data_IF_445858236463
#
_entry.id   IF_445858236463
#
_cell.length_a   1.000
_cell.length_b   1.000
_cell.length_c   1.000
_cell.angle_alpha   90.00
_cell.angle_beta   90.00
_cell.angle_gamma   90.00
#
_symmetry.space_group_name_H-M   'P 1'
#
loop_
_entity.id
_entity.type
_entity.pdbx_description
1 polymer ?
#
# COMPACT_ATOMS: atom_id res chain seq x y z
N UNK A 1 0.86 -20.63 21.44
CA UNK A 1 -0.28 -20.98 20.68
C UNK A 1 -1.20 -19.87 20.76
N UNK A 2 -1.42 -19.73 19.37
CA UNK A 2 -2.23 -18.51 18.73
C UNK A 2 -3.71 -18.87 18.76
N UNK A 3 -4.57 -18.35 18.39
CA UNK A 3 -5.85 -18.76 17.96
C UNK A 3 -6.69 -17.35 17.24
N UNK A 4 -6.88 -17.24 16.26
CA UNK A 4 -7.60 -16.86 15.40
C UNK A 4 -9.48 -16.94 15.69
N UNK A 5 -10.23 -15.89 15.68
CA UNK A 5 -11.78 -16.66 16.24
C UNK A 5 -12.17 -15.28 14.91
N UNK A 6 -12.52 -15.96 13.55
CA UNK A 6 -13.47 -15.47 12.95
C UNK A 6 -14.85 -15.04 13.17
N UNK A 7 -15.67 -13.84 13.09
CA UNK A 7 -16.95 -13.54 13.22
C UNK A 7 -17.57 -13.00 12.51
N UNK A 8 -18.22 -13.53 11.15
CA UNK A 8 -18.92 -13.25 10.42
C UNK A 8 -20.02 -12.11 10.85
N UNK A 9 -20.23 -10.86 10.25
CA UNK A 9 -21.08 -9.99 11.27
C UNK A 9 -22.35 -10.35 10.38
N UNK A 10 -22.40 -10.55 9.06
CA UNK A 10 -23.19 -10.20 7.96
C UNK A 10 -23.74 -11.73 7.60
N UNK A 11 -23.45 -12.55 8.17
CA UNK A 11 -24.26 -14.62 8.36
C UNK A 11 -25.37 -14.32 8.79
N UNK A 12 -26.30 -14.65 7.89
CA UNK A 12 -27.93 -14.42 8.08
C UNK A 12 -28.02 -15.24 9.36
N UNK A 13 -27.15 -16.29 10.17
CA UNK A 13 -27.27 -16.92 11.34
C UNK A 13 -26.94 -15.82 12.06
N UNK A 14 -26.39 -15.15 12.22
CA UNK A 14 -25.89 -14.23 13.23
C UNK A 14 -26.66 -13.02 13.71
N UNK A 15 -28.29 -13.41 13.30
CA UNK A 15 -29.28 -12.57 13.95
C UNK A 15 -29.19 -12.22 15.36
N UNK A 16 -29.72 -11.28 15.90
CA UNK A 16 -29.79 -10.75 17.68
C UNK A 16 -30.41 -11.60 18.41
N UNK A 17 -31.13 -12.16 18.08
CA UNK A 17 -32.13 -13.54 18.87
C UNK A 17 -31.20 -14.55 18.69
N UNK A 18 -30.80 -15.11 17.73
CA UNK A 18 -29.99 -16.38 17.92
C UNK A 18 -28.81 -16.46 18.80
N UNK A 19 -28.91 -17.95 19.25
CA UNK A 19 -27.84 -18.46 20.17
C UNK A 19 -26.14 -17.91 19.87
N UNK A 20 -25.79 -17.97 18.74
CA UNK A 20 -24.72 -17.48 18.38
C UNK A 20 -24.12 -16.00 18.66
N UNK A 21 -25.04 -15.37 18.28
CA UNK A 21 -24.97 -13.69 18.49
C UNK A 21 -24.83 -13.40 20.21
N UNK A 22 -26.05 -13.91 21.24
CA UNK A 22 -25.94 -14.01 22.75
C UNK A 22 -25.05 -14.44 22.91
N UNK A 23 -24.23 -15.65 22.44
CA UNK A 23 -22.86 -16.25 22.97
C UNK A 23 -21.70 -14.92 22.96
N UNK A 24 -21.74 -14.82 21.52
CA UNK A 24 -20.80 -13.89 21.07
C UNK A 24 -20.65 -12.44 22.26
N UNK A 25 -21.69 -11.71 22.33
CA UNK A 25 -22.35 -10.56 23.09
C UNK A 25 -21.80 -10.79 24.83
N UNK A 26 -22.53 -11.96 25.21
CA UNK A 26 -22.10 -12.47 26.60
C UNK A 26 -20.76 -12.40 26.94
N UNK A 27 -19.58 -13.04 25.87
CA UNK A 27 -18.65 -13.19 25.77
C UNK A 27 -17.52 -12.05 25.67
N UNK A 28 -18.12 -10.99 25.35
CA UNK A 28 -17.42 -9.98 24.80
C UNK A 28 -17.88 -8.33 26.09
N UNK A 29 -19.13 -8.72 26.52
CA UNK A 29 -19.53 -7.64 27.74
C UNK A 29 -19.54 -8.55 28.87
N UNK A 30 -19.74 -9.10 29.44
CA UNK A 30 -19.39 -10.07 30.58
C UNK A 30 -18.60 -11.31 30.80
N UNK A 31 -17.98 -11.86 30.25
CA UNK A 31 -17.36 -12.91 30.21
C UNK A 31 -15.63 -12.73 30.24
N UNK A 32 -15.15 -11.34 29.63
CA UNK A 32 -14.36 -10.85 28.75
C UNK A 32 -14.24 -9.78 28.53
N UNK A 33 -14.23 -8.82 29.24
CA UNK A 33 -14.11 -7.19 28.58
C UNK A 33 -13.01 -6.44 27.89
N UNK A 34 -12.64 -6.79 26.89
CA UNK A 34 -11.39 -6.39 26.15
C UNK A 34 -11.41 -5.46 25.64
N UNK A 35 -10.96 -4.02 25.80
CA UNK A 35 -10.71 -2.64 25.14
C UNK A 35 -9.52 -2.87 24.84
N UNK A 36 -9.44 -2.25 23.09
CA UNK A 36 -8.16 -1.74 22.59
C UNK A 36 -8.26 -0.25 22.14
N UNK A 37 -7.13 0.37 21.43
CA UNK A 37 -7.36 1.38 20.47
C UNK A 37 -7.72 1.02 19.33
N UNK A 38 -8.23 1.77 18.56
CA UNK A 38 -9.32 1.86 16.81
C UNK A 38 -8.49 2.78 16.21
N UNK A 39 -7.88 2.45 14.67
CA UNK A 39 -7.75 3.11 13.55
C UNK A 39 -9.18 2.65 13.04
N UNK A 40 -9.96 4.13 12.89
CA UNK A 40 -11.32 4.13 12.44
C UNK A 40 -11.93 4.88 11.44
N UNK A 41 -11.75 4.14 9.99
CA UNK A 41 -12.31 5.16 9.10
C UNK A 41 -13.74 4.55 8.04
N UNK A 42 -14.56 5.28 7.16
CA UNK A 42 -15.77 4.77 6.58
C UNK A 42 -15.67 5.63 5.73
N UNK A 43 -16.18 4.64 4.27
CA UNK A 43 -16.01 5.08 3.13
C UNK A 43 -17.49 4.92 3.08
N UNK A 44 -18.40 6.51 3.21
CA UNK A 44 -20.08 6.98 2.95
C UNK A 44 -20.00 6.62 1.50
N UNK A 45 -21.37 5.47 1.72
CA UNK A 45 -21.73 5.21 -0.08
C UNK A 45 -23.58 5.96 0.26
N UNK A 46 -23.52 6.56 1.20
CA UNK A 46 -25.30 6.77 1.52
C UNK A 46 -25.62 7.94 1.85
N UNK A 47 -26.71 8.83 1.69
CA UNK A 47 -27.58 9.76 2.16
C UNK A 47 -27.57 10.14 4.07
N UNK A 48 -26.67 9.10 4.47
CA UNK A 48 -26.94 9.42 5.85
C UNK A 48 -25.46 10.31 6.43
N UNK A 49 -25.99 11.06 7.63
CA UNK A 49 -25.09 12.35 8.03
C UNK A 49 -24.91 11.93 8.83
N UNK A 50 -25.05 10.72 9.70
CA UNK A 50 -24.17 10.44 10.76
C UNK A 50 -22.98 9.99 11.13
N UNK A 51 -21.98 11.01 11.85
CA UNK A 51 -20.84 11.08 12.06
C UNK A 51 -20.32 9.83 12.90
N UNK A 52 -18.94 9.50 13.03
CA UNK A 52 -17.87 8.81 13.93
C UNK A 52 -18.01 9.70 15.08
N UNK A 53 -17.83 10.76 15.11
CA UNK A 53 -18.28 11.52 16.28
C UNK A 53 -18.78 11.81 17.07
N UNK A 54 -20.53 11.73 16.12
CA UNK A 54 -21.58 12.11 17.29
C UNK A 54 -21.53 10.48 17.85
N UNK A 55 -21.50 8.86 16.98
CA UNK A 55 -22.21 7.93 17.51
C UNK A 55 -20.93 7.51 18.57
N UNK A 56 -19.72 7.46 18.69
CA UNK A 56 -18.70 7.78 19.89
C UNK A 56 -18.49 8.97 20.71
N UNK A 57 -19.31 9.62 20.69
CA UNK A 57 -19.32 10.97 21.58
C UNK A 57 -19.03 10.77 23.08
N UNK A 58 -19.29 9.26 23.85
CA UNK A 58 -18.59 8.54 24.72
C UNK A 58 -17.83 8.55 25.22
N UNK A 59 -16.66 8.35 23.73
CA UNK A 59 -15.48 8.08 23.76
C UNK A 59 -14.42 9.34 23.20
N UNK A 60 -12.82 8.84 23.71
CA UNK A 60 -12.14 10.10 23.37
C UNK A 60 -11.90 9.39 21.95
N UNK A 61 -12.29 10.10 20.65
CA UNK A 61 -12.58 9.76 19.33
C UNK A 61 -11.67 11.08 19.09
N UNK A 62 -10.48 11.25 18.34
CA UNK A 62 -10.23 12.53 17.29
C UNK A 62 -10.17 11.93 15.79
N UNK A 63 -10.37 13.06 15.12
CA UNK A 63 -9.98 13.30 13.78
C UNK A 63 -8.75 13.19 13.06
N UNK A 64 -8.08 12.44 12.53
CA UNK A 64 -6.89 12.78 12.00
C UNK A 64 -6.62 12.68 10.55
N UNK A 65 -6.35 13.73 9.66
CA UNK A 65 -6.15 13.49 8.62
C UNK A 65 -4.75 13.03 8.10
N UNK A 66 -4.45 12.39 6.94
CA UNK A 66 -3.36 11.53 6.58
C UNK A 66 -2.21 12.72 6.09
N UNK A 67 -1.17 12.68 6.24
CA UNK A 67 0.42 13.58 6.31
C UNK A 67 0.31 13.08 4.53
N UNK A 68 0.69 14.46 4.54
CA UNK A 68 1.07 14.48 2.51
C UNK A 68 2.61 15.17 2.96
N UNK A 69 3.22 14.51 1.88
CA UNK A 69 4.80 15.30 1.82
C UNK A 69 5.10 15.11 0.58
N UNK A 70 5.34 16.25 -0.56
CA UNK A 70 5.67 16.39 -1.55
C UNK A 70 7.53 16.29 -1.57
N UNK A 71 7.85 15.77 -2.32
CA UNK A 71 9.67 16.13 -3.05
C UNK A 71 9.49 16.04 -4.38
N UNK A 72 10.58 17.18 -4.85
CA UNK A 72 10.89 17.25 -6.16
C UNK A 72 12.37 17.04 -5.96
N UNK A 73 12.81 15.58 -6.64
CA UNK A 73 14.21 15.08 -7.10
C UNK A 73 14.48 15.78 -8.36
N UNK A 74 16.05 16.03 -8.21
CA UNK A 74 16.26 16.64 -9.80
C UNK A 74 17.78 16.22 -10.08
N UNK A 75 17.82 15.69 -11.77
CA UNK A 75 18.60 14.73 -12.46
C UNK A 75 18.81 13.27 -11.82
N UNK A 76 17.60 12.64 -11.89
CA UNK A 76 17.57 11.42 -11.20
C UNK A 76 17.91 10.50 -12.20
N UNK A 77 19.01 9.79 -12.12
CA UNK A 77 18.97 8.63 -13.23
C UNK A 77 17.90 7.55 -13.07
N UNK A 78 16.65 7.38 -13.82
CA UNK A 78 15.74 6.14 -14.16
C UNK A 78 15.91 5.23 -14.81
N UNK A 79 15.65 3.93 -14.10
CA UNK A 79 15.96 2.78 -15.36
C UNK A 79 14.85 3.08 -16.53
N UNK A 80 15.70 2.51 -18.21
CA UNK A 80 14.84 2.23 -18.76
C UNK A 80 13.63 0.99 -19.12
N UNK A 81 12.75 0.91 -19.37
CA UNK A 81 11.86 0.49 -19.04
C UNK A 81 10.92 -0.06 -20.60
N UNK A 82 10.52 -1.51 -20.63
CA UNK A 82 9.85 -1.60 -21.55
C UNK A 82 8.47 -2.50 -21.24
N UNK A 83 6.94 -2.09 -21.38
CA UNK A 83 5.88 -2.77 -20.52
C UNK A 83 6.36 -4.34 -20.99
N UNK A 84 6.02 -4.67 -22.06
CA UNK A 84 6.30 -6.24 -22.43
C UNK A 84 7.14 -7.29 -21.83
N UNK A 85 8.32 -6.29 -21.39
CA UNK A 85 9.64 -7.23 -21.07
C UNK A 85 9.81 -7.21 -19.90
N UNK A 86 9.08 -8.09 -18.71
CA UNK A 86 9.55 -7.94 -17.56
C UNK A 86 10.79 -8.38 -16.46
N UNK A 87 11.46 -9.42 -17.59
CA UNK A 87 12.36 -9.80 -17.04
C UNK A 87 13.48 -9.01 -17.59
N UNK A 88 13.39 -7.98 -18.25
CA UNK A 88 14.23 -6.69 -19.32
C UNK A 88 14.79 -7.74 -20.21
N UNK A 89 15.82 -7.15 -21.11
CA UNK A 89 16.71 -7.49 -21.96
C UNK A 89 17.78 -6.92 -21.85
N UNK A 90 18.96 -7.48 -21.95
CA UNK A 90 19.94 -7.24 -21.92
C UNK A 90 20.35 -6.12 -22.90
N UNK A 91 21.17 -4.71 -22.51
CA UNK A 91 21.48 -3.66 -22.69
C UNK A 91 20.78 -2.71 -23.51
N UNK A 92 19.28 -3.57 -23.30
CA UNK A 92 17.85 -2.33 -23.89
C UNK A 92 16.75 -2.31 -22.51
N UNK A 93 17.00 -2.77 -22.18
CA UNK A 93 15.94 -2.32 -20.85
C UNK A 93 16.07 -2.96 -19.49
N UNK A 94 15.58 -2.69 -18.18
CA UNK A 94 15.64 -3.24 -17.12
C UNK A 94 14.60 -3.84 -16.96
N UNK A 95 14.72 -4.88 -15.52
CA UNK A 95 13.80 -5.72 -14.79
C UNK A 95 12.93 -5.06 -14.18
N UNK A 96 11.59 -5.96 -14.12
CA UNK A 96 10.86 -5.08 -13.00
C UNK A 96 11.33 -5.38 -11.62
N UNK A 97 12.09 -6.16 -11.55
CA UNK A 97 12.62 -6.52 -10.47
C UNK A 97 13.64 -5.15 -9.78
N UNK A 98 14.41 -5.23 -10.41
CA UNK A 98 15.77 -4.17 -10.23
C UNK A 98 14.91 -2.74 -10.28
N UNK A 99 13.68 -2.66 -10.98
CA UNK A 99 12.89 -1.12 -10.90
C UNK A 99 12.30 -1.24 -9.40
N UNK A 100 11.96 -2.56 -8.81
CA UNK A 100 11.30 -2.28 -7.40
C UNK A 100 12.02 -2.01 -6.46
N UNK A 101 14.02 -2.65 -6.27
CA UNK A 101 14.99 -2.15 -5.80
C UNK A 101 15.22 -0.67 -5.90
N UNK A 102 15.01 -0.32 -7.27
CA UNK A 102 15.42 0.87 -7.30
C UNK A 102 14.54 1.79 -6.52
N UNK A 103 13.18 1.39 -7.09
CA UNK A 103 12.29 2.35 -5.95
C UNK A 103 12.48 3.07 -4.58
N UNK A 104 12.62 1.05 -3.72
CA UNK A 104 12.62 1.66 -2.71
C UNK A 104 14.01 2.39 -2.01
N UNK A 105 15.14 2.43 -2.99
CA UNK A 105 16.45 3.34 -2.84
C UNK A 105 16.00 5.31 -3.12
N UNK A 106 15.01 5.05 -3.91
CA UNK A 106 14.34 6.70 -4.57
C UNK A 106 13.67 6.93 -3.10
N UNK A 107 12.80 6.42 -2.55
CA UNK A 107 11.58 6.68 -1.72
C UNK A 107 12.54 6.99 -0.38
N UNK A 108 13.57 6.25 0.02
CA UNK A 108 14.07 6.35 1.30
C UNK A 108 15.30 6.98 1.16
N UNK A 109 15.39 8.16 -0.05
CA UNK A 109 16.83 8.99 -0.43
C UNK A 109 17.90 8.82 -0.47
N UNK A 110 17.95 7.14 -0.50
CA UNK A 110 19.64 6.92 -1.13
C UNK A 110 20.36 7.07 -1.90
N UNK A 111 21.63 7.43 -1.35
CA UNK A 111 22.41 8.03 -2.50
C UNK A 111 22.68 7.00 -3.52
N UNK A 112 22.83 7.31 -4.83
CA UNK A 112 23.09 6.07 -5.95
C UNK A 112 24.26 6.41 -6.45
N UNK A 113 24.96 7.84 -6.17
CA UNK A 113 26.44 7.87 -6.34
C UNK A 113 27.12 6.81 -6.11
N UNK A 114 27.62 5.77 -6.59
CA UNK A 114 28.97 5.25 -6.13
C UNK A 114 30.25 5.38 -5.99
N UNK A 115 30.48 6.87 -5.31
CA UNK A 115 31.83 7.18 -5.05
C UNK A 115 32.85 6.60 -4.13
N UNK A 116 34.28 6.29 -5.17
CA UNK A 116 35.00 5.61 -3.94
C UNK A 116 35.37 5.86 -2.66
N UNK A 117 35.23 7.39 -2.63
CA UNK A 117 35.46 7.49 -1.34
C UNK A 117 33.82 7.90 -0.26
N UNK A 118 32.79 7.35 -0.50
CA UNK A 118 31.58 7.38 0.04
C UNK A 118 31.53 6.02 0.47
N UNK A 119 31.83 5.80 1.60
CA UNK A 119 31.51 4.51 2.45
C UNK A 119 29.51 3.88 2.52
N UNK A 120 28.86 5.21 2.01
CA UNK A 120 27.27 4.97 2.29
C UNK A 120 26.61 4.33 1.60
N UNK A 121 26.66 4.04 0.25
CA UNK A 121 26.02 2.88 -0.39
C UNK A 121 27.26 2.27 -1.93
N UNK A 122 26.63 1.19 -1.68
CA UNK A 122 27.34 0.51 -2.98
C UNK A 122 26.37 0.37 -4.38
N UNK A 123 25.13 0.62 -3.65
CA UNK A 123 23.96 0.66 -4.77
C UNK A 123 24.09 1.48 -5.96
N UNK A 124 23.95 0.79 -6.77
CA UNK A 124 23.75 1.55 -8.62
C UNK A 124 22.36 2.13 -9.19
N UNK A 125 21.95 2.82 -9.75
CA UNK A 125 20.93 2.94 -10.18
C UNK A 125 21.11 1.91 -11.83
N UNK A 126 20.13 0.71 -11.89
CA UNK A 126 19.99 -0.08 -12.65
C UNK A 126 20.44 0.07 -14.22
N UNK A 127 20.89 -0.52 -15.14
CA UNK A 127 21.55 -0.09 -16.78
C UNK A 127 20.53 -0.58 -17.77
N UNK A 128 19.69 -0.13 -18.27
CA UNK A 128 20.18 1.12 -19.05
C UNK A 128 19.39 1.83 -18.13
N UNK A 129 20.00 3.29 -18.14
CA UNK A 129 19.34 4.27 -17.38
C UNK A 129 19.27 5.91 -18.35
N UNK A 130 18.18 6.69 -17.83
CA UNK A 130 18.30 7.60 -18.39
C UNK A 130 18.08 8.68 -17.49
N UNK A 131 18.40 10.03 -17.54
CA UNK A 131 18.74 11.36 -16.54
C UNK A 131 17.81 11.86 -16.90
N UNK A 132 16.60 12.20 -15.87
CA UNK A 132 15.61 12.87 -15.81
C UNK A 132 15.48 13.98 -14.70
N UNK A 133 15.42 15.05 -15.62
CA UNK A 133 15.50 16.70 -14.73
C UNK A 133 14.83 16.41 -13.15
N UNK A 134 13.80 16.53 -13.60
CA UNK A 134 12.93 16.31 -12.39
C UNK A 134 11.92 15.48 -12.02
N UNK A 135 11.89 14.70 -10.99
CA UNK A 135 11.08 13.52 -10.46
C UNK A 135 10.09 13.99 -9.23
N UNK A 136 8.99 14.24 -9.34
CA UNK A 136 8.20 14.01 -8.77
C UNK A 136 7.48 13.11 -7.48
N UNK A 137 7.68 13.10 -6.20
CA UNK A 137 7.71 11.80 -5.26
C UNK A 137 6.68 12.54 -4.40
N UNK A 138 5.58 11.96 -3.95
CA UNK A 138 4.37 12.49 -3.35
C UNK A 138 4.14 11.21 -2.72
N UNK A 139 4.33 11.06 -1.07
CA UNK A 139 3.98 10.11 0.17
C UNK A 139 2.74 10.40 0.61
N UNK A 140 1.22 9.53 1.07
CA UNK A 140 1.04 10.07 1.37
C UNK A 140 0.62 8.88 2.75
N UNK A 141 0.70 9.27 4.22
CA UNK A 141 1.03 8.57 5.29
C UNK A 141 -0.29 9.33 6.48
N UNK A 142 -0.91 7.68 6.64
CA UNK A 142 -2.04 7.69 6.91
C UNK A 142 -3.08 6.43 7.04
N UNK A 143 -4.29 6.57 7.81
CA UNK A 143 -5.12 5.50 7.38
C UNK A 143 -5.60 5.54 5.98
N UNK A 144 -5.24 5.12 5.61
CA UNK A 144 -5.58 5.14 3.71
C UNK A 144 -6.96 4.15 3.41
N UNK A 145 -8.74 4.73 2.69
CA UNK A 145 -9.06 3.57 2.21
C UNK A 145 -8.65 3.21 1.06
N UNK A 146 -8.84 1.99 0.48
CA UNK A 146 -8.81 1.51 -0.50
C UNK A 146 -9.25 2.20 -1.80
N UNK A 147 -10.73 2.39 -1.68
CA UNK A 147 -11.46 3.56 -2.68
C UNK A 147 -10.30 4.96 -3.01
N UNK A 148 -9.78 5.32 -2.14
CA UNK A 148 -9.30 6.41 -2.36
C UNK A 148 -7.86 6.28 -3.01
N UNK A 149 -7.35 4.90 -3.20
CA UNK A 149 -5.98 4.34 -3.77
C UNK A 149 -6.79 4.05 -5.56
N UNK A 150 -8.08 3.39 -5.43
CA UNK A 150 -8.34 2.91 -6.91
C UNK A 150 -8.37 4.57 -7.56
N UNK A 151 -9.29 5.68 -6.40
CA UNK A 151 -9.65 6.60 -7.31
C UNK A 151 -8.28 7.31 -7.70
N UNK A 152 -7.19 7.56 -7.04
CA UNK A 152 -5.96 7.98 -7.29
C UNK A 152 -5.22 6.82 -8.48
N UNK A 153 -5.51 5.55 -8.26
CA UNK A 153 -4.87 4.85 -9.98
C UNK A 153 -5.37 5.25 -11.07
N UNK A 154 -7.04 5.53 -10.78
CA UNK A 154 -7.38 5.89 -12.06
C UNK A 154 -7.28 6.96 -12.69
N UNK A 155 -7.21 7.83 -11.80
CA UNK A 155 -6.29 9.36 -11.89
C UNK A 155 -5.36 9.59 -12.71
N UNK A 156 -4.38 8.15 -12.37
CA UNK A 156 -2.92 8.12 -13.08
C UNK A 156 -3.38 7.39 -14.46
N UNK A 157 -3.85 6.76 -14.45
CA UNK A 157 -4.36 5.74 -15.85
C UNK A 157 -4.38 6.84 -16.84
N UNK A 158 -5.20 8.22 -16.19
CA UNK A 158 -5.72 8.96 -17.35
C UNK A 158 -4.82 10.33 -17.58
N UNK A 159 -3.44 10.19 -16.80
CA UNK A 159 -2.35 10.87 -16.38
C UNK A 159 -2.07 11.17 -18.03
N UNK A 160 -1.57 9.77 -18.63
CA UNK A 160 -1.52 9.41 -20.01
C UNK A 160 -2.73 9.84 -21.50
N UNK A 161 -3.84 10.31 -21.07
CA UNK A 161 -4.84 10.95 -21.73
C UNK A 161 -4.10 12.11 -23.30
N UNK A 162 -3.43 12.87 -22.07
CA UNK A 162 -2.68 14.02 -22.85
C UNK A 162 -1.38 13.66 -23.29
N UNK A 163 -0.46 13.81 -24.61
CA UNK A 163 1.07 13.51 -24.44
C UNK A 163 1.77 14.04 -23.36
N UNK A 164 2.50 13.14 -22.77
CA UNK A 164 3.55 13.48 -21.69
C UNK A 164 5.08 13.13 -22.15
N UNK A 165 5.45 13.76 -21.47
CA UNK A 165 7.35 13.74 -21.31
C UNK A 165 7.59 12.06 -20.51
N UNK A 166 6.57 11.90 -19.44
CA UNK A 166 7.48 11.09 -18.71
C UNK A 166 7.05 9.63 -19.53
N UNK A 167 7.68 8.32 -19.14
CA UNK A 167 7.26 7.23 -20.07
C UNK A 167 6.93 6.16 -18.99
N UNK A 168 6.45 6.42 -18.04
CA UNK A 168 5.59 5.60 -16.83
C UNK A 168 5.84 6.55 -15.74
N UNK A 169 4.47 5.83 -15.03
CA UNK A 169 4.45 6.58 -13.54
C UNK A 169 4.17 5.15 -12.53
N UNK A 170 4.39 5.42 -11.20
CA UNK A 170 4.32 4.88 -10.06
C UNK A 170 3.66 5.11 -8.91
N UNK A 171 2.91 4.02 -8.45
CA UNK A 171 2.04 3.66 -7.94
C UNK A 171 2.05 2.80 -6.46
N UNK A 172 3.25 3.23 -5.34
CA UNK A 172 3.36 2.30 -4.52
C UNK A 172 2.30 2.40 -3.18
N UNK A 173 2.36 1.08 -2.87
CA UNK A 173 1.39 1.06 -1.68
C UNK A 173 1.84 0.34 -0.62
N UNK A 174 2.13 0.87 1.11
CA UNK A 174 2.73 0.03 1.78
C UNK A 174 1.38 -0.03 2.97
N UNK A 175 0.84 -1.22 3.11
CA UNK A 175 -0.17 -2.07 4.24
C UNK A 175 0.88 -1.68 5.44
N UNK A 176 -0.29 -1.95 6.82
CA UNK A 176 0.29 -2.22 7.98
C UNK A 176 1.03 -3.18 7.94
N UNK A 177 2.07 -3.14 9.01
CA UNK A 177 3.16 -4.07 9.08
C UNK A 177 2.11 -5.03 10.53
N UNK A 178 1.57 -4.62 11.13
CA UNK A 178 0.49 -5.09 12.40
C UNK A 178 -0.93 -5.59 11.92
N UNK A 179 -1.25 -5.65 10.56
CA UNK A 179 -2.45 -6.53 10.12
C UNK A 179 -2.62 -7.99 10.52
N UNK A 180 -4.50 -8.25 10.83
CA UNK A 180 -3.91 -9.38 11.27
C UNK A 180 -4.14 -10.57 9.70
N UNK A 181 -4.88 -9.83 9.16
CA UNK A 181 -5.58 -10.54 7.53
C UNK A 181 -5.00 -8.95 6.74
N UNK A 182 -4.25 -9.53 5.39
CA UNK A 182 -4.01 -8.60 4.20
C UNK A 182 -4.41 -8.71 3.50
N UNK A 183 -3.81 -10.11 2.36
CA UNK A 183 -4.72 -10.94 1.29
C UNK A 183 -5.61 -12.04 1.27
N UNK A 184 -6.82 -10.97 0.98
CA UNK A 184 -7.99 -12.45 1.28
C UNK A 184 -8.43 -12.94 2.69
N UNK A 185 -8.56 -13.95 3.49
CA UNK A 185 -8.67 -14.75 4.36
C UNK A 185 -7.36 -15.14 4.65
N UNK A 186 -6.04 -14.91 4.22
CA UNK A 186 -4.67 -15.36 4.61
C UNK A 186 -4.21 -14.70 6.01
N UNK A 187 -3.48 -15.17 6.83
CA UNK A 187 -3.11 -14.90 7.97
C UNK A 187 -1.78 -13.91 7.48
N UNK A 188 -1.62 -12.84 8.31
CA UNK A 188 -0.51 -11.95 7.77
C UNK A 188 0.03 -12.53 9.09
N UNK A 189 1.66 -12.68 8.51
CA UNK A 189 2.83 -13.31 9.53
C UNK A 189 3.39 -12.06 9.85
N UNK A 190 2.88 -11.58 10.64
CA UNK A 190 2.87 -9.51 11.32
C UNK A 190 4.36 -10.21 12.29
N UNK A 191 4.49 -10.99 12.33
CA UNK A 191 5.40 -11.57 13.44
C UNK A 191 6.80 -11.38 12.98
N UNK A 192 7.39 -11.85 11.81
CA UNK A 192 8.29 -12.06 10.96
C UNK A 192 8.61 -11.62 9.86
N UNK A 193 7.78 -9.87 9.89
CA UNK A 193 8.28 -9.36 8.46
C UNK A 193 7.09 -8.41 7.93
N UNK A 194 5.91 -8.78 8.28
CA UNK A 194 4.38 -7.96 8.01
C UNK A 194 4.73 -7.71 6.57
N UNK A 195 5.22 -8.03 5.54
CA UNK A 195 5.22 -7.21 4.60
C UNK A 195 4.19 -7.19 3.96
N UNK A 196 3.68 -6.05 3.95
CA UNK A 196 2.37 -5.78 2.80
C UNK A 196 2.46 -4.86 2.01
N UNK A 197 3.03 -4.89 0.76
CA UNK A 197 3.63 -3.91 -0.18
C UNK A 197 2.77 -4.28 -1.58
N UNK A 198 2.24 -3.39 -2.55
CA UNK A 198 2.13 -3.45 -3.73
C UNK A 198 2.42 -2.46 -4.61
N UNK A 199 2.87 -2.72 -5.89
CA UNK A 199 3.10 -1.17 -6.77
C UNK A 199 2.76 -1.25 -8.05
N UNK A 200 1.90 -0.39 -8.55
CA UNK A 200 1.73 -0.30 -9.87
C UNK A 200 2.60 0.60 -10.40
N UNK A 201 3.13 -0.08 -11.94
CA UNK A 201 3.62 0.98 -13.17
C UNK A 201 3.18 1.13 -13.88
N UNK A 202 2.68 1.93 -14.31
CA UNK A 202 1.80 2.35 -14.99
C UNK A 202 2.34 3.06 -16.46
N UNK A 203 2.41 2.60 -17.36
CA UNK A 203 3.06 2.83 -18.89
C UNK A 203 2.36 3.96 -19.66
N UNK A 204 2.75 4.60 -20.64
CA UNK A 204 2.11 6.28 -21.72
C UNK A 204 0.68 4.94 -22.41
N UNK A 205 1.15 3.71 -22.74
CA UNK A 205 0.82 3.04 -24.14
C UNK A 205 -0.59 2.15 -22.81
N UNK A 206 -1.25 2.36 -21.50
CA UNK A 206 -1.95 1.94 -20.54
C UNK A 206 -1.69 0.49 -20.13
N UNK A 207 -0.53 0.28 -20.49
CA UNK A 207 0.22 -1.19 -19.99
C UNK A 207 0.25 -1.39 -18.51
N UNK A 208 0.39 -1.98 -17.24
CA UNK A 208 0.98 -1.53 -16.40
C UNK A 208 1.66 -2.81 -15.89
N UNK A 209 2.70 -3.05 -14.61
CA UNK A 209 3.40 -4.07 -14.56
C UNK A 209 2.44 -4.29 -12.88
N UNK A 210 1.84 -4.75 -12.32
CA UNK A 210 1.48 -5.02 -10.89
C UNK A 210 3.09 -5.79 -10.06
N UNK A 211 3.69 -5.40 -9.18
CA UNK A 211 4.72 -6.13 -8.84
C UNK A 211 3.82 -5.99 -6.96
N UNK A 212 3.89 -7.68 -6.67
CA UNK A 212 3.26 -7.37 -5.27
C UNK A 212 4.90 -7.97 -4.15
N UNK A 213 5.06 -7.54 -3.10
CA UNK A 213 6.11 -7.72 -1.95
C UNK A 213 5.27 -8.53 -0.53
N UNK A 214 4.89 -9.84 -0.52
CA UNK A 214 4.47 -10.64 0.28
C UNK A 214 5.55 -11.42 1.32
N UNK A 215 5.38 -11.19 2.60
CA UNK A 215 5.92 -11.62 3.33
C UNK A 215 6.42 -13.45 3.50
N UNK A 216 7.25 -13.83 4.14
CA UNK A 216 7.65 -15.57 3.64
C UNK A 216 7.00 -16.57 4.21
N UNK A 217 6.01 -15.91 4.99
CA UNK A 217 4.44 -16.86 5.27
C UNK A 217 3.19 -16.56 5.36
N UNK A 218 3.22 -15.58 4.25
CA UNK A 218 1.90 -15.13 3.76
C UNK A 218 1.51 -15.50 2.01
N UNK A 219 0.53 -15.82 2.12
CA UNK A 219 0.12 -15.80 0.12
C UNK A 219 -0.28 -14.88 -0.73
N UNK A 220 0.47 -15.11 -1.70
CA UNK A 220 0.63 -14.17 -2.58
C UNK A 220 -0.87 -14.30 -3.64
N UNK A 221 -1.67 -13.52 -3.35
CA UNK A 221 -2.93 -13.92 -4.39
C UNK A 221 -2.70 -13.48 -5.83
N UNK A 222 -3.65 -14.05 -7.09
CA UNK A 222 -3.43 -14.00 -8.35
C UNK A 222 -3.30 -12.48 -9.06
#
# INVERSE_FOLDING_TARGET
>A
MKYIITIDLTDSAFDPDSKKYKRVLWALKEKKPLQFDFLLSWYNTGEERSTFMSYFSKKQIQAHQPKTTFNTLRNLQCPVLHSNELQGKLEESCSAQELFDWLGAVFNNVGLDNKSFSFLSTYCCPQPSTVVEQAYVCTITGFILPEKIIQLLEQLCCYFEEPKLAQWVTLTVHGFADSPVSWRESEHGFQKGGENLYNFVVFRNLDYWLQMAVGANDDCPP
#
